data_IF_142592118718
#
_entry.id   IF_142592118718
#
_cell.length_a   1.000
_cell.length_b   1.000
_cell.length_c   1.000
_cell.angle_alpha   90.00
_cell.angle_beta   90.00
_cell.angle_gamma   90.00
#
_symmetry.space_group_name_H-M   'P 1'
#
loop_
_entity.id
_entity.type
_entity.pdbx_description
1 polymer ?
#
# COMPACT_ATOMS: atom_id res chain seq x y z
N UNK A 1 23.83 28.76 48.60
CA UNK A 1 24.03 27.42 47.77
C UNK A 1 22.52 27.44 47.16
N UNK A 2 22.38 27.43 46.05
CA UNK A 2 20.96 27.69 45.51
C UNK A 2 20.20 26.20 44.99
N UNK A 3 19.55 25.37 45.58
CA UNK A 3 18.95 24.08 45.47
C UNK A 3 18.44 24.51 44.01
N UNK A 4 18.72 22.99 43.59
CA UNK A 4 18.13 22.55 42.46
C UNK A 4 16.90 21.96 42.58
N UNK A 5 15.79 22.62 41.92
CA UNK A 5 14.68 22.44 41.46
C UNK A 5 13.89 21.15 41.47
N UNK A 6 14.85 20.27 41.17
CA UNK A 6 14.84 18.86 40.77
C UNK A 6 15.71 17.90 41.32
N UNK A 7 15.38 16.38 41.95
CA UNK A 7 15.28 15.32 42.56
C UNK A 7 16.17 14.79 41.28
N UNK A 8 17.42 14.37 41.77
CA UNK A 8 18.79 13.65 41.44
C UNK A 8 18.32 12.52 41.11
N UNK A 9 17.49 11.61 40.83
CA UNK A 9 16.82 10.49 40.32
C UNK A 9 16.97 10.12 38.79
N UNK A 10 17.02 11.62 37.69
CA UNK A 10 17.08 11.32 36.39
C UNK A 10 18.08 12.20 35.54
N UNK A 11 18.98 11.82 36.45
CA UNK A 11 20.30 11.58 35.19
C UNK A 11 20.56 10.38 33.91
N UNK A 12 19.86 11.24 33.07
CA UNK A 12 20.23 10.34 31.76
C UNK A 12 21.64 10.79 31.50
N UNK A 13 22.05 9.76 31.43
CA UNK A 13 23.61 9.88 30.72
C UNK A 13 23.64 10.32 29.77
N UNK A 14 24.95 11.59 29.46
CA UNK A 14 25.96 11.80 28.45
C UNK A 14 24.86 12.18 26.98
N UNK A 15 24.66 13.29 26.78
CA UNK A 15 24.16 13.59 25.18
C UNK A 15 22.69 13.69 24.70
N UNK A 16 21.80 13.49 25.36
CA UNK A 16 20.24 13.57 24.88
C UNK A 16 20.11 14.94 25.48
N UNK A 17 18.55 15.74 24.41
CA UNK A 17 18.23 16.74 24.84
C UNK A 17 17.37 16.84 25.80
N UNK A 18 17.15 18.28 26.46
CA UNK A 18 16.23 17.94 27.25
C UNK A 18 14.66 17.73 27.23
N UNK A 19 14.32 17.78 25.40
CA UNK A 19 13.08 18.00 24.96
C UNK A 19 13.06 16.21 24.87
N UNK A 20 13.99 15.70 24.58
CA UNK A 20 13.62 13.76 24.55
C UNK A 20 13.49 13.24 25.39
N UNK A 21 14.66 13.35 26.39
CA UNK A 21 14.06 13.37 27.42
C UNK A 21 12.33 13.49 28.40
N UNK A 22 12.12 14.99 28.28
CA UNK A 22 10.35 14.82 28.73
C UNK A 22 9.84 14.03 27.45
N UNK A 23 10.01 14.06 26.07
CA UNK A 23 8.70 12.80 24.99
C UNK A 23 8.75 11.65 25.44
N UNK A 24 10.38 11.30 26.26
CA UNK A 24 10.17 9.60 26.48
C UNK A 24 9.27 9.28 28.24
N UNK A 25 8.98 10.68 28.76
CA UNK A 25 8.72 10.20 30.25
C UNK A 25 7.16 10.45 29.97
N UNK A 26 6.78 11.07 28.75
CA UNK A 26 5.00 11.29 28.46
C UNK A 26 5.09 10.25 27.72
N UNK A 27 5.64 9.26 26.66
CA UNK A 27 5.22 8.27 26.33
C UNK A 27 5.09 7.12 27.42
N UNK A 28 6.48 6.80 28.34
CA UNK A 28 5.96 6.09 29.68
C UNK A 28 5.29 6.19 30.46
N UNK A 29 4.51 7.03 30.35
CA UNK A 29 2.97 7.80 30.97
C UNK A 29 2.01 6.95 30.36
N UNK A 30 1.96 6.71 28.82
CA UNK A 30 0.99 5.81 28.72
C UNK A 30 0.71 4.98 28.34
N UNK A 31 2.48 3.77 29.02
CA UNK A 31 2.53 2.51 28.54
C UNK A 31 2.40 2.01 29.54
N UNK A 32 1.01 1.12 29.87
CA UNK A 32 0.80 -0.51 31.64
C UNK A 32 1.64 -1.21 31.26
N UNK A 33 1.36 -1.43 32.55
CA UNK A 33 2.38 -2.08 33.26
C UNK A 33 2.51 -3.62 32.41
N UNK A 34 1.77 -4.02 31.64
CA UNK A 34 1.93 -5.15 31.00
C UNK A 34 3.16 -5.18 29.81
N UNK A 35 3.08 -3.96 29.44
CA UNK A 35 4.75 -4.07 28.85
C UNK A 35 5.98 -4.72 29.72
N UNK A 36 5.97 -5.13 30.97
CA UNK A 36 6.81 -5.49 31.41
C UNK A 36 6.71 -6.65 31.83
N UNK A 37 5.70 -7.48 31.75
CA UNK A 37 5.24 -8.77 31.39
C UNK A 37 5.70 -9.78 30.87
N UNK A 38 7.15 -9.80 31.28
CA UNK A 38 8.14 -10.62 30.76
C UNK A 38 7.89 -12.85 31.49
N UNK A 39 7.23 -12.68 32.41
CA UNK A 39 7.14 -14.12 33.05
C UNK A 39 6.23 -14.09 34.18
N UNK A 40 6.14 -15.71 34.84
CA UNK A 40 4.80 -15.25 35.58
C UNK A 40 5.11 -14.90 36.95
N UNK A 41 6.44 -14.84 37.53
CA UNK A 41 6.11 -13.79 38.51
C UNK A 41 6.55 -12.32 38.43
N UNK A 42 7.09 -11.30 37.46
CA UNK A 42 6.19 -10.08 36.98
C UNK A 42 5.04 -10.29 37.18
N UNK A 43 4.23 -11.48 36.78
CA UNK A 43 3.16 -10.91 36.14
C UNK A 43 1.84 -11.07 37.77
N UNK A 44 2.43 -11.20 38.57
CA UNK A 44 2.20 -11.68 39.49
C UNK A 44 1.88 -10.56 40.26
N UNK A 45 3.51 -9.36 40.21
CA UNK A 45 3.90 -8.59 41.03
C UNK A 45 3.28 -7.11 40.14
N UNK A 46 3.01 -7.12 38.79
CA UNK A 46 1.97 -6.26 37.63
C UNK A 46 0.86 -6.43 38.29
N UNK A 47 0.41 -7.24 38.83
CA UNK A 47 -1.06 -7.46 39.10
C UNK A 47 -1.22 -6.48 40.15
N UNK A 48 -0.91 -6.98 41.09
CA UNK A 48 -0.44 -5.94 42.87
C UNK A 48 -0.28 -5.07 42.49
N UNK A 49 0.55 -4.48 42.06
CA UNK A 49 1.32 -2.92 41.50
C UNK A 49 -0.46 -1.96 40.67
N UNK A 50 -1.18 -3.27 40.12
CA UNK A 50 -2.46 -2.60 39.20
C UNK A 50 -3.36 -2.37 40.32
N UNK A 51 -3.74 -3.38 41.40
CA UNK A 51 -4.66 -3.09 42.51
C UNK A 51 -4.35 -2.08 43.74
N UNK A 52 -3.23 -1.73 43.69
CA UNK A 52 -2.45 -0.46 44.22
C UNK A 52 -2.50 0.86 43.68
N UNK A 53 -3.61 0.91 42.34
CA UNK A 53 -3.74 1.82 41.37
C UNK A 53 -2.47 2.96 40.61
N UNK A 54 -1.79 1.45 40.68
CA UNK A 54 0.10 1.76 39.71
C UNK A 54 -0.72 1.28 38.24
N UNK A 55 -0.78 1.92 37.27
CA UNK A 55 -1.95 2.22 36.24
C UNK A 55 -0.13 2.22 34.96
N UNK A 56 0.90 2.75 35.23
CA UNK A 56 1.73 2.78 33.88
C UNK A 56 3.37 2.50 34.71
N UNK A 57 4.25 2.38 33.41
CA UNK A 57 5.14 1.87 33.55
C UNK A 57 6.09 4.04 34.77
N UNK A 58 5.85 5.15 33.95
CA UNK A 58 5.83 5.96 34.81
C UNK A 58 5.65 5.63 36.08
N UNK A 59 4.51 5.51 36.40
CA UNK A 59 4.10 5.62 38.10
C UNK A 59 4.77 4.78 38.69
N UNK A 60 5.34 3.31 38.33
CA UNK A 60 5.98 2.72 38.22
C UNK A 60 7.55 2.93 38.93
N UNK A 61 8.20 3.81 38.20
CA UNK A 61 9.37 4.16 38.24
C UNK A 61 9.36 5.59 39.46
N UNK A 62 8.06 6.07 39.72
CA UNK A 62 8.19 7.49 40.80
C UNK A 62 8.01 6.63 42.44
N UNK A 63 7.39 5.32 42.30
CA UNK A 63 7.06 4.52 43.54
C UNK A 63 7.93 4.83 44.70
N UNK A 64 8.01 5.47 45.71
CA UNK A 64 9.50 5.17 46.75
C UNK A 64 9.69 4.00 47.21
N UNK A 65 10.43 2.44 47.58
CA UNK A 65 10.71 2.05 47.87
C UNK A 65 10.19 1.60 49.71
N UNK A 66 10.65 2.60 50.24
CA UNK A 66 10.00 2.20 51.33
C UNK A 66 8.71 2.34 51.70
N UNK A 67 7.97 3.26 50.87
CA UNK A 67 6.45 3.28 51.20
C UNK A 67 5.93 2.28 50.73
N UNK A 68 6.47 1.11 49.50
CA UNK A 68 5.86 -0.08 48.09
C UNK A 68 5.84 -0.84 49.76
N UNK A 69 7.26 -1.38 50.69
CA UNK A 69 7.51 -2.21 51.63
C UNK A 69 6.35 -2.23 52.90
N UNK A 70 5.90 -1.70 52.74
CA UNK A 70 5.21 -0.98 54.09
C UNK A 70 3.44 -1.60 53.88
N UNK A 71 3.28 -1.89 52.45
CA UNK A 71 1.93 -2.47 51.83
C UNK A 71 1.96 -3.93 52.17
N UNK A 72 0.31 -4.14 52.67
CA UNK A 72 -0.24 -5.46 53.00
C UNK A 72 0.63 -6.45 51.94
N UNK A 73 1.08 -7.45 52.98
CA UNK A 73 1.50 -8.74 52.30
C UNK A 73 2.57 -8.78 51.15
N UNK A 74 3.77 -7.51 51.08
CA UNK A 74 4.87 -7.21 50.29
C UNK A 74 5.64 -7.72 51.29
N UNK A 75 6.61 -8.97 50.23
CA UNK A 75 7.78 -9.40 50.93
C UNK A 75 9.09 -8.67 50.18
N UNK A 76 10.14 -8.99 50.59
CA UNK A 76 11.52 -9.03 49.97
C UNK A 76 11.35 -9.19 48.49
N UNK A 77 11.13 -10.66 47.75
CA UNK A 77 11.19 -10.68 46.72
C UNK A 77 10.23 -9.96 45.71
N UNK A 78 9.09 -9.20 46.04
CA UNK A 78 8.02 -8.61 45.77
C UNK A 78 9.19 -7.88 44.95
N UNK A 79 9.43 -6.81 46.42
CA UNK A 79 10.78 -5.50 46.43
C UNK A 79 11.82 -5.74 45.12
N UNK A 80 12.10 -6.96 45.29
CA UNK A 80 13.59 -6.87 44.29
C UNK A 80 12.91 -7.51 42.84
N UNK A 81 11.63 -7.64 42.54
CA UNK A 81 11.57 -7.90 41.07
C UNK A 81 10.44 -6.72 40.59
N UNK A 82 10.41 -5.85 41.32
CA UNK A 82 9.76 -4.68 41.39
C UNK A 82 10.86 -3.51 40.77
N UNK A 83 12.42 -3.71 41.62
CA UNK A 83 13.84 -3.37 41.46
C UNK A 83 14.19 -3.54 40.36
N UNK A 84 13.88 -4.67 39.63
CA UNK A 84 14.62 -5.24 38.73
C UNK A 84 13.84 -4.84 37.20
N UNK A 85 12.65 -4.48 37.14
CA UNK A 85 11.89 -4.21 36.35
C UNK A 85 12.04 -2.63 36.29
N UNK A 86 12.27 -1.70 37.03
CA UNK A 86 12.56 -0.53 37.41
C UNK A 86 14.01 -0.20 36.61
N UNK A 87 15.19 -0.98 36.85
CA UNK A 87 16.32 -1.60 36.32
C UNK A 87 16.12 -1.47 35.05
N UNK A 88 15.58 -2.48 34.33
CA UNK A 88 15.31 -2.24 33.31
C UNK A 88 14.86 -1.19 32.28
N UNK A 89 13.83 -0.73 32.79
CA UNK A 89 13.31 0.56 31.82
C UNK A 89 14.45 1.82 32.41
N UNK A 90 15.04 1.96 33.20
CA UNK A 90 16.11 2.67 33.65
C UNK A 90 16.92 2.57 32.53
N UNK A 91 17.47 1.24 32.14
CA UNK A 91 18.50 1.12 31.18
C UNK A 91 18.06 1.25 30.13
N UNK A 92 17.03 1.14 29.42
CA UNK A 92 16.62 0.94 28.25
C UNK A 92 15.03 1.23 28.22
N UNK A 93 14.87 2.65 28.30
CA UNK A 93 13.04 3.16 28.20
C UNK A 93 12.62 2.88 26.70
N UNK A 94 13.37 2.88 25.64
CA UNK A 94 13.07 2.97 24.50
C UNK A 94 12.76 1.04 23.92
N UNK A 95 13.74 0.50 24.62
CA UNK A 95 13.33 -1.18 23.91
C UNK A 95 11.85 -1.24 25.03
N UNK A 96 11.25 -0.90 26.11
CA UNK A 96 9.90 -1.30 26.47
C UNK A 96 8.95 -0.42 25.57
N UNK A 97 9.34 0.76 25.66
CA UNK A 97 8.35 1.84 24.61
C UNK A 97 8.00 0.86 22.98
N UNK A 98 9.09 0.49 22.59
CA UNK A 98 9.38 -0.44 21.22
C UNK A 98 8.40 -1.64 21.55
N UNK A 99 8.58 -2.29 22.63
CA UNK A 99 7.56 -3.73 22.72
C UNK A 99 6.57 -3.41 22.92
N UNK A 100 6.26 -2.35 23.86
CA UNK A 100 4.61 -1.92 23.68
C UNK A 100 3.94 -1.59 22.72
N UNK A 101 4.90 -0.68 22.36
CA UNK A 101 4.36 -0.42 20.23
C UNK A 101 4.07 -1.30 19.44
N UNK A 102 5.12 -2.20 19.22
CA UNK A 102 5.26 -3.26 18.51
C UNK A 102 4.16 -4.57 18.87
N UNK A 103 3.93 -4.89 19.81
CA UNK A 103 3.26 -5.91 20.47
C UNK A 103 1.75 -5.85 21.15
N UNK A 104 1.85 -4.39 21.96
CA UNK A 104 0.48 -4.36 22.61
C UNK A 104 -0.39 -3.07 22.34
N UNK A 105 0.24 -1.93 21.78
CA UNK A 105 -0.41 -0.67 21.65
C UNK A 105 -1.54 -1.20 20.67
N UNK A 106 -2.82 -0.36 20.96
CA UNK A 106 -3.52 -0.23 19.77
C UNK A 106 -3.34 0.87 18.52
N UNK A 107 -3.24 0.49 17.30
CA UNK A 107 -2.32 1.17 16.13
C UNK A 107 -3.35 1.59 15.09
N UNK A 108 -3.69 2.66 14.99
CA UNK A 108 -4.67 3.35 13.46
C UNK A 108 -3.80 3.39 13.02
N UNK A 109 -3.66 3.14 11.23
CA UNK A 109 -3.26 3.60 9.83
C UNK A 109 -3.62 3.82 8.80
N UNK A 110 -3.10 4.63 8.11
CA UNK A 110 -1.90 4.73 8.54
C UNK A 110 -1.82 6.16 9.50
N UNK A 111 -0.38 6.01 9.89
CA UNK A 111 -0.16 6.67 11.41
C UNK A 111 -0.20 8.63 10.24
N UNK A 112 -0.84 9.03 11.44
CA UNK A 112 -0.39 10.38 11.10
C UNK A 112 0.15 10.94 11.11
N UNK A 113 0.63 11.71 10.09
CA UNK A 113 2.31 12.23 9.72
C UNK A 113 3.06 12.83 11.14
N UNK A 114 1.80 13.91 11.99
CA UNK A 114 2.34 14.51 13.01
C UNK A 114 3.07 13.38 14.21
N UNK A 115 2.51 12.28 14.09
CA UNK A 115 2.84 11.25 14.57
C UNK A 115 4.49 10.47 14.37
N UNK A 116 4.63 10.68 13.03
CA UNK A 116 5.88 10.74 12.46
C UNK A 116 6.86 11.69 12.83
N UNK A 117 6.74 12.60 12.81
CA UNK A 117 7.73 13.96 13.36
C UNK A 117 7.57 13.43 15.11
N UNK A 118 6.70 13.29 15.66
CA UNK A 118 6.87 13.11 17.19
C UNK A 118 7.03 11.36 17.74
N UNK A 119 7.34 10.86 16.11
CA UNK A 119 8.30 9.22 16.41
C UNK A 119 9.55 9.46 16.38
N UNK A 120 10.32 9.34 17.57
CA UNK A 120 11.47 9.75 18.13
C UNK A 120 12.21 8.21 17.21
N UNK A 121 13.07 8.43 16.00
CA UNK A 121 13.55 7.02 15.56
C UNK A 121 14.18 5.84 16.48
N UNK A 122 13.60 5.06 16.64
CA UNK A 122 14.02 4.01 17.75
C UNK A 122 13.76 2.19 16.73
N UNK A 123 13.81 2.53 15.66
CA UNK A 123 14.29 1.30 14.66
C UNK A 123 14.60 1.90 13.39
N UNK A 124 16.00 1.38 12.92
CA UNK A 124 16.48 1.78 11.92
C UNK A 124 15.91 0.67 10.86
N UNK A 125 14.77 1.42 9.81
CA UNK A 125 14.24 0.82 8.90
C UNK A 125 14.70 1.88 7.83
N UNK A 126 15.60 1.97 7.25
CA UNK A 126 15.77 2.64 5.80
C UNK A 126 14.75 3.36 5.14
N UNK A 127 14.88 4.23 5.33
CA UNK A 127 14.08 5.65 4.81
C UNK A 127 14.90 6.20 3.79
N UNK A 128 14.55 4.89 2.51
CA UNK A 128 15.00 5.77 1.14
C UNK A 128 14.08 7.03 0.63
N UNK A 129 14.43 8.16 0.68
CA UNK A 129 14.13 9.68 0.07
C UNK A 129 13.42 9.11 -1.42
N UNK A 130 12.38 9.39 -1.69
CA UNK A 130 11.89 9.35 -2.96
C UNK A 130 11.44 11.06 -3.01
N UNK A 131 12.86 11.67 -4.44
CA UNK A 131 11.61 12.54 -4.83
C UNK A 131 11.00 13.03 -5.97
N UNK A 132 10.45 14.17 -5.52
CA UNK A 132 9.79 14.50 -6.17
C UNK A 132 9.79 14.72 -7.68
N UNK A 133 9.38 13.76 -8.64
CA UNK A 133 9.39 14.39 -10.21
C UNK A 133 8.48 14.53 -10.71
N UNK A 134 7.93 16.09 -10.82
CA UNK A 134 6.38 16.32 -10.94
C UNK A 134 6.02 15.77 -12.61
N UNK A 135 5.08 15.00 -13.22
CA UNK A 135 4.94 15.20 -14.55
C UNK A 135 3.20 14.72 -14.38
N UNK A 136 2.26 15.64 -14.61
CA UNK A 136 0.78 15.45 -15.15
C UNK A 136 -0.02 14.95 -14.18
N UNK A 137 -1.03 15.16 -14.35
CA UNK A 137 -2.58 15.89 -13.46
C UNK A 137 -3.57 15.33 -13.01
N UNK A 138 -3.60 13.63 -13.43
CA UNK A 138 -4.29 12.78 -13.30
C UNK A 138 -4.30 11.38 -12.70
N UNK A 139 -3.24 10.68 -13.02
CA UNK A 139 -2.57 9.77 -13.46
C UNK A 139 -1.36 9.52 -11.92
N UNK A 140 -0.62 10.76 -11.55
CA UNK A 140 0.35 10.89 -9.92
C UNK A 140 -0.61 11.26 -9.00
N UNK A 141 -1.84 11.33 -9.03
CA UNK A 141 -2.30 11.16 -7.24
C UNK A 141 -2.65 9.65 -7.67
N UNK A 142 -3.47 9.13 -8.16
CA UNK A 142 -3.78 8.17 -8.32
C UNK A 142 -2.37 6.86 -7.81
N UNK A 143 -1.58 6.76 -8.62
CA UNK A 143 0.00 6.10 -8.18
C UNK A 143 0.33 6.48 -6.81
N UNK A 144 0.11 8.02 -6.52
CA UNK A 144 0.69 8.14 -4.98
C UNK A 144 -0.15 7.26 -4.31
N UNK A 145 -1.64 7.10 -4.47
CA UNK A 145 -2.55 6.92 -3.88
C UNK A 145 -2.15 5.10 -3.43
N UNK A 146 -1.40 4.53 -4.73
CA UNK A 146 -1.26 3.00 -4.53
C UNK A 146 -0.33 2.65 -3.90
N UNK A 147 0.75 4.21 -3.71
CA UNK A 147 1.81 3.74 -3.08
C UNK A 147 1.56 3.78 -1.24
N UNK A 148 0.65 4.94 -1.38
CA UNK A 148 0.39 4.96 0.29
C UNK A 148 -0.42 3.52 0.80
N UNK A 149 -1.09 3.52 -0.10
CA UNK A 149 -1.93 1.97 0.22
C UNK A 149 -1.04 0.62 0.42
N UNK A 150 -0.16 0.55 -0.43
CA UNK A 150 0.62 -0.12 -0.43
C UNK A 150 1.49 -0.10 1.21
N UNK A 151 2.00 1.21 1.11
CA UNK A 151 3.33 0.98 2.02
C UNK A 151 2.23 0.61 3.67
N UNK A 152 0.90 1.24 3.60
CA UNK A 152 0.37 1.13 4.96
C UNK A 152 0.19 -0.56 5.42
N UNK A 153 -0.04 -1.23 4.72
CA UNK A 153 -0.19 -3.01 4.52
C UNK A 153 1.20 -3.82 4.75
N UNK A 154 2.00 -2.46 4.13
CA UNK A 154 3.21 -3.55 4.50
C UNK A 154 3.50 -3.13 5.86
N UNK A 155 3.21 -1.82 6.81
CA UNK A 155 3.77 -1.45 7.58
C UNK A 155 2.92 -2.65 8.73
N UNK A 156 1.29 -2.46 8.32
CA UNK A 156 0.51 -3.32 9.50
C UNK A 156 0.69 -5.13 9.25
N UNK A 157 1.53 -5.74 8.13
CA UNK A 157 2.08 -6.78 8.14
C UNK A 157 3.41 -6.97 8.64
N UNK A 158 3.95 -6.18 8.91
CA UNK A 158 5.51 -6.33 9.46
C UNK A 158 4.77 -6.02 10.82
N UNK A 159 3.90 -5.33 11.90
CA UNK A 159 3.45 -5.23 13.13
C UNK A 159 2.93 -6.33 13.58
N UNK A 160 2.11 -7.29 12.08
CA UNK A 160 1.41 -8.29 12.85
C UNK A 160 2.28 -9.60 12.71
N UNK A 161 3.59 -9.89 12.21
CA UNK A 161 4.48 -10.68 12.53
C UNK A 161 5.22 -10.84 14.01
N UNK A 162 5.04 -9.50 14.79
CA UNK A 162 5.42 -9.50 15.97
C UNK A 162 4.21 -9.95 16.57
N UNK A 163 2.93 -9.72 16.68
CA UNK A 163 1.88 -9.76 17.06
C UNK A 163 1.05 -11.06 16.83
N UNK A 164 1.26 -11.56 15.89
CA UNK A 164 0.83 -12.70 15.39
C UNK A 164 1.92 -13.93 14.61
N UNK A 165 2.64 -14.04 15.23
CA UNK A 165 3.81 -15.10 14.69
C UNK A 165 3.44 -15.75 13.05
N UNK A 166 2.34 -17.02 13.64
CA UNK A 166 1.73 -17.75 12.44
C UNK A 166 1.51 -16.77 11.12
N UNK A 167 0.16 -15.95 12.00
CA UNK A 167 -0.66 -15.96 10.67
C UNK A 167 0.35 -14.05 10.19
N UNK A 168 1.32 -13.48 10.91
CA UNK A 168 1.96 -12.78 10.23
C UNK A 168 2.96 -13.17 9.04
N UNK A 169 3.42 -14.17 9.26
CA UNK A 169 4.41 -15.06 8.70
C UNK A 169 3.37 -15.43 7.36
N UNK A 170 2.54 -15.54 7.50
CA UNK A 170 1.78 -16.00 6.25
C UNK A 170 1.14 -15.18 5.45
N UNK A 171 1.15 -14.02 6.09
CA UNK A 171 0.70 -12.74 5.51
C UNK A 171 2.12 -12.12 4.72
N UNK A 172 3.31 -11.90 5.43
CA UNK A 172 4.61 -11.53 4.65
C UNK A 172 4.60 -12.37 3.36
N UNK A 173 4.19 -13.90 3.73
CA UNK A 173 5.17 -14.92 2.24
C UNK A 173 4.19 -14.92 1.21
N UNK A 174 2.50 -14.47 1.41
CA UNK A 174 1.63 -14.05 0.84
C UNK A 174 1.54 -13.03 -0.50
N UNK A 175 1.69 -11.63 0.53
CA UNK A 175 1.42 -10.59 -0.20
C UNK A 175 2.79 -9.74 -0.49
N UNK A 176 3.96 -9.91 0.66
CA UNK A 176 5.34 -9.36 0.03
C UNK A 176 6.17 -10.48 -0.88
N UNK A 177 6.31 -11.94 -0.24
CA UNK A 177 7.04 -12.50 -1.46
C UNK A 177 6.52 -13.22 -2.28
N UNK A 178 5.05 -13.05 -2.53
CA UNK A 178 4.67 -13.53 -3.67
C UNK A 178 4.69 -14.93 -3.88
N UNK A 179 4.66 -16.18 -3.20
CA UNK A 179 4.43 -17.39 -3.04
C UNK A 179 2.65 -17.80 -3.48
N UNK A 180 3.14 -18.52 -4.44
CA UNK A 180 1.78 -19.34 -5.02
C UNK A 180 1.42 -19.93 -3.52
N UNK A 181 -0.15 -19.91 -3.70
CA UNK A 181 -1.25 -20.87 -2.52
C UNK A 181 -0.94 -22.51 -2.09
N UNK A 182 -0.03 -23.05 -3.24
CA UNK A 182 -0.29 -24.02 -3.28
C UNK A 182 1.60 -24.07 -2.47
N UNK A 183 2.29 -23.18 -2.98
CA UNK A 183 3.84 -22.99 -2.50
C UNK A 183 3.37 -23.28 -0.82
N UNK A 184 2.86 -22.04 -0.25
CA UNK A 184 2.52 -21.29 1.26
C UNK A 184 1.80 -22.51 1.57
N UNK A 185 0.78 -23.22 1.33
CA UNK A 185 0.31 -24.49 1.75
C UNK A 185 1.24 -25.72 2.42
N UNK A 186 2.04 -25.88 1.37
CA UNK A 186 3.37 -27.21 1.73
C UNK A 186 4.62 -26.00 2.73
N UNK A 187 4.56 -24.98 2.65
CA UNK A 187 6.02 -24.53 3.49
C UNK A 187 5.76 -24.56 4.88
N UNK A 188 4.50 -23.80 5.32
CA UNK A 188 3.48 -23.79 6.31
C UNK A 188 3.01 -24.61 7.05
N UNK A 189 2.50 -25.90 5.96
CA UNK A 189 2.06 -26.88 6.65
C UNK A 189 0.35 -27.08 6.78
N UNK A 190 -0.19 -25.87 5.91
CA UNK A 190 -1.23 -25.73 5.94
C UNK A 190 -2.10 -26.61 5.53
N UNK A 191 -3.67 -26.88 6.89
CA UNK A 191 -4.28 -28.27 5.72
C UNK A 191 -4.88 -28.25 4.31
N UNK A 192 -5.23 -27.05 3.82
CA UNK A 192 -5.78 -26.80 2.40
C UNK A 192 -5.55 -25.03 2.06
N UNK A 193 -5.81 -24.75 0.65
CA UNK A 193 -5.74 -23.72 0.45
C UNK A 193 -6.75 -22.64 0.86
N UNK A 194 -8.06 -23.55 1.34
CA UNK A 194 -9.23 -22.89 1.76
C UNK A 194 -8.89 -22.45 3.46
N UNK A 195 -8.20 -22.89 4.12
CA UNK A 195 -7.74 -22.71 5.22
C UNK A 195 -6.61 -21.21 4.98
N UNK A 196 -5.64 -21.35 4.08
CA UNK A 196 -5.20 -19.99 3.37
C UNK A 196 -5.86 -18.82 3.23
N UNK A 197 -6.78 -19.13 2.52
CA UNK A 197 -7.52 -17.91 2.19
C UNK A 197 -8.80 -17.69 3.56
N UNK A 198 -9.28 -18.83 4.43
CA UNK A 198 -9.49 -18.29 5.69
C UNK A 198 -9.18 -17.30 6.73
N UNK A 199 -7.92 -17.83 6.25
CA UNK A 199 -6.71 -16.62 7.40
C UNK A 199 -6.58 -15.19 6.57
N UNK A 200 -6.50 -15.31 5.55
CA UNK A 200 -5.89 -13.98 4.70
C UNK A 200 -7.50 -13.22 5.04
N UNK A 201 -8.13 -13.56 4.31
CA UNK A 201 -9.60 -12.86 3.60
C UNK A 201 -10.51 -12.81 4.91
N UNK A 202 -10.71 -13.95 5.79
CA UNK A 202 -11.75 -13.58 6.56
C UNK A 202 -11.23 -13.24 7.69
N UNK A 203 -9.91 -13.68 8.65
CA UNK A 203 -9.13 -13.54 9.82
C UNK A 203 -8.91 -11.99 9.85
N UNK A 204 -7.58 -11.49 8.38
CA UNK A 204 -7.08 -10.23 8.39
C UNK A 204 -7.97 -9.61 7.58
N UNK A 205 -7.86 -9.17 5.96
CA UNK A 205 -8.58 -8.59 5.57
C UNK A 205 -9.80 -8.06 5.68
N UNK A 206 -10.70 -8.73 5.62
CA UNK A 206 -12.34 -8.49 6.14
C UNK A 206 -12.11 -7.51 6.70
N UNK A 207 -12.18 -7.98 8.25
CA UNK A 207 -12.17 -6.97 9.52
C UNK A 207 -12.03 -6.16 9.45
N UNK A 208 -10.37 -5.76 9.21
CA UNK A 208 -10.10 -4.62 8.91
C UNK A 208 -10.42 -3.50 7.80
N UNK A 209 -10.99 -3.89 6.49
CA UNK A 209 -11.54 -3.48 5.21
C UNK A 209 -13.17 -2.57 6.26
N UNK A 210 -13.86 -3.48 6.75
CA UNK A 210 -15.14 -3.57 7.14
C UNK A 210 -15.36 -2.79 8.82
N UNK A 211 -13.64 -2.29 9.42
CA UNK A 211 -13.60 -1.11 9.85
C UNK A 211 -13.53 -1.50 10.87
N UNK A 212 -13.34 -2.87 11.63
CA UNK A 212 -12.93 -3.93 12.44
C UNK A 212 -11.29 -3.57 13.12
N UNK A 213 -11.53 -3.97 14.18
CA UNK A 213 -9.29 -4.26 14.94
C UNK A 213 -9.37 -5.67 14.80
N UNK A 214 -8.05 -5.65 14.21
CA UNK A 214 -7.08 -6.63 14.05
C UNK A 214 -5.77 -6.77 14.77
N UNK A 215 -5.82 -8.08 15.97
CA UNK A 215 -4.64 -7.65 17.01
C UNK A 215 -4.26 -6.36 17.16
N UNK A 216 -5.37 -5.54 17.26
CA UNK A 216 -5.24 -4.59 17.99
C UNK A 216 -4.73 -3.33 17.25
N UNK A 217 -4.94 -3.32 15.69
CA UNK A 217 -4.68 -2.67 14.66
C UNK A 217 -5.99 -2.62 13.93
N UNK A 218 -6.09 -1.36 13.28
CA UNK A 218 -7.09 -0.76 13.06
C UNK A 218 -7.10 0.37 11.74
N UNK A 219 -8.06 0.86 11.06
CA UNK A 219 -7.37 1.50 9.99
C UNK A 219 -8.46 2.65 10.13
N UNK A 220 -7.73 3.69 9.84
CA UNK A 220 -8.42 5.18 9.98
C UNK A 220 -9.58 4.91 9.09
N UNK A 221 -10.89 6.03 9.59
CA UNK A 221 -12.15 6.34 8.66
C UNK A 221 -11.66 7.20 7.60
N UNK A 222 -10.89 8.02 7.59
CA UNK A 222 -10.32 8.83 6.24
C UNK A 222 -9.63 8.03 5.27
N UNK A 223 -8.90 7.00 5.76
CA UNK A 223 -7.82 6.05 4.92
C UNK A 223 -8.55 5.36 4.10
N UNK A 224 -10.05 4.96 5.29
CA UNK A 224 -10.84 3.58 4.40
C UNK A 224 -11.77 3.98 3.30
N UNK A 225 -11.75 5.62 3.77
CA UNK A 225 -12.70 6.09 2.77
C UNK A 225 -11.64 6.65 1.30
N UNK A 226 -10.45 6.79 1.34
CA UNK A 226 -9.49 6.87 0.58
C UNK A 226 -9.40 5.36 -0.31
N UNK A 227 -9.38 4.50 0.44
CA UNK A 227 -9.09 3.45 -0.57
C UNK A 227 -10.21 2.63 -1.05
N UNK A 228 -11.47 3.41 -0.68
CA UNK A 228 -12.93 3.48 -1.77
C UNK A 228 -13.02 4.24 -2.61
N UNK A 229 -12.50 5.34 -2.56
CA UNK A 229 -12.20 6.28 -3.77
C UNK A 229 -11.14 5.61 -5.00
N UNK A 230 -9.86 5.05 -4.35
CA UNK A 230 -9.26 4.59 -4.84
C UNK A 230 -9.73 3.20 -5.79
N UNK A 231 -10.27 2.61 -5.10
CA UNK A 231 -11.12 1.44 -5.77
C UNK A 231 -12.08 1.37 -6.87
N UNK A 232 -12.97 2.79 -6.98
CA UNK A 232 -13.50 3.33 -7.64
C UNK A 232 -12.95 3.78 -8.87
N UNK A 233 -11.86 4.70 -8.73
CA UNK A 233 -10.63 5.33 -9.86
C UNK A 233 -10.06 3.78 -10.52
N UNK A 234 -9.76 2.82 -9.68
CA UNK A 234 -8.84 1.71 -10.37
C UNK A 234 -10.31 0.79 -11.40
N UNK A 235 -11.04 0.72 -11.15
CA UNK A 235 -12.47 0.27 -12.15
C UNK A 235 -12.00 -0.07 -13.71
N UNK A 236 -11.97 -0.81 -14.16
CA UNK A 236 -11.78 -0.79 -15.51
C UNK A 236 -10.39 0.43 -16.53
N UNK A 237 -9.36 0.44 -15.27
CA UNK A 237 -8.21 1.05 -15.71
C UNK A 237 -7.45 -0.49 -16.41
N UNK A 238 -6.37 0.06 -17.07
CA UNK A 238 -5.58 -1.08 -17.31
C UNK A 238 -4.41 -1.04 -16.27
N UNK A 239 -3.84 -2.29 -16.11
CA UNK A 239 -2.72 -3.03 -15.14
C UNK A 239 -1.88 -2.18 -14.93
N UNK A 240 -1.57 -1.18 -16.41
CA UNK A 240 -0.28 -0.05 -16.20
C UNK A 240 -0.40 0.65 -14.93
N UNK A 241 -1.19 1.50 -14.73
CA UNK A 241 -1.81 2.01 -13.19
C UNK A 241 -1.35 1.35 -11.70
N UNK A 242 -1.14 -0.19 -11.86
CA UNK A 242 -0.22 -0.61 -11.00
C UNK A 242 1.37 -0.60 -11.04
N UNK A 243 2.27 0.00 -11.85
CA UNK A 243 3.22 -0.18 -12.06
C UNK A 243 4.15 0.68 -11.04
N UNK A 244 3.22 1.38 -9.83
CA UNK A 244 3.67 2.39 -8.87
C UNK A 244 4.17 1.20 -7.66
N UNK A 245 3.33 0.13 -7.96
CA UNK A 245 3.90 -0.49 -6.85
C UNK A 245 5.33 -1.02 -6.46
N UNK A 246 5.84 -1.28 -5.31
CA UNK A 246 7.08 -1.37 -5.22
C UNK A 246 7.56 -2.74 -4.39
N UNK A 247 6.40 -2.68 -3.51
CA UNK A 247 6.63 -4.01 -2.63
C UNK A 247 5.91 -5.46 -2.88
N UNK A 248 4.47 -5.17 -3.41
CA UNK A 248 3.49 -6.01 -3.63
C UNK A 248 3.20 -6.71 -5.16
N UNK A 249 2.99 -7.60 -5.94
CA UNK A 249 2.65 -7.81 -6.69
C UNK A 249 1.44 -7.21 -7.20
N UNK A 250 1.26 -6.61 -8.67
CA UNK A 250 -0.61 -6.33 -9.32
C UNK A 250 -1.66 -7.31 -8.42
N UNK A 251 -1.53 -8.37 -8.58
CA UNK A 251 -2.08 -9.44 -8.38
C UNK A 251 -2.67 -9.11 -6.84
N UNK A 252 -1.75 -9.52 -6.02
CA UNK A 252 -1.70 -9.01 -4.27
C UNK A 252 -2.41 -8.75 -3.55
N UNK A 253 -2.05 -6.89 -4.50
CA UNK A 253 -2.44 -5.28 -4.31
C UNK A 253 -4.28 -5.70 -4.73
N UNK A 254 -4.15 -6.01 -5.45
CA UNK A 254 -5.90 -6.01 -6.48
C UNK A 254 -6.43 -7.10 -5.44
N UNK A 255 -6.06 -7.78 -5.23
CA UNK A 255 -6.69 -9.21 -4.48
C UNK A 255 -7.14 -8.65 -2.96
N UNK A 256 -6.02 -7.52 -1.86
CA UNK A 256 -6.19 -6.91 -0.98
C UNK A 256 -7.35 -5.49 -1.38
N UNK A 257 -7.38 -5.03 -2.31
CA UNK A 257 -8.71 -4.24 -2.70
C UNK A 257 -9.81 -5.16 -3.17
N UNK A 258 -10.18 -6.18 -2.92
CA UNK A 258 -11.05 -7.01 -3.60
C UNK A 258 -11.64 -6.45 -5.13
N UNK A 259 -10.64 -6.86 -5.72
CA UNK A 259 -9.77 -6.78 -7.23
C UNK A 259 -9.65 -8.04 -7.49
N UNK A 260 -9.78 -7.64 -9.19
CA UNK A 260 -8.59 -9.04 -10.05
C UNK A 260 -8.33 -8.17 -11.33
N UNK A 261 -7.79 -9.10 -11.93
CA UNK A 261 -7.22 -8.73 -13.48
C UNK A 261 -8.74 -9.86 -14.23
N UNK A 262 -8.93 -8.95 -14.74
CA UNK A 262 -9.74 -9.49 -16.47
C UNK A 262 -8.18 -9.22 -17.84
N UNK A 263 -7.62 -10.57 -17.05
CA UNK A 263 -6.97 -11.25 -18.77
C UNK A 263 -7.20 -11.83 -19.68
N UNK A 264 -6.68 -11.37 -20.87
CA UNK A 264 -6.61 -11.32 -22.15
C UNK A 264 -5.96 -13.25 -21.83
N UNK A 265 -7.09 -14.13 -23.32
CA UNK A 265 -6.88 -15.02 -23.13
C UNK A 265 -6.67 -15.47 -24.28
N UNK A 266 -6.39 -16.58 -24.90
CA UNK A 266 -5.90 -16.48 -26.45
C UNK A 266 -7.22 -16.65 -27.65
N UNK A 267 -8.68 -16.86 -27.17
CA UNK A 267 -9.71 -16.66 -27.84
C UNK A 267 -10.23 -15.08 -28.05
N UNK A 268 -9.11 -14.15 -27.33
CA UNK A 268 -9.55 -12.62 -27.20
C UNK A 268 -8.77 -11.93 -28.35
N UNK A 269 -9.01 -11.75 -29.47
CA UNK A 269 -8.00 -11.35 -30.45
C UNK A 269 -8.45 -9.45 -30.64
N UNK A 270 -9.55 -9.37 -29.98
CA UNK A 270 -10.13 -7.72 -29.94
C UNK A 270 -9.46 -6.71 -29.18
N UNK A 271 -8.98 -7.08 -27.95
CA UNK A 271 -8.63 -6.08 -27.20
C UNK A 271 -7.41 -6.84 -26.19
N UNK A 272 -6.52 -5.58 -26.27
CA UNK A 272 -4.91 -5.89 -26.13
C UNK A 272 -3.91 -5.42 -24.93
N UNK A 273 -5.21 -5.07 -24.12
CA UNK A 273 -4.64 -5.29 -22.51
C UNK A 273 -5.82 -5.56 -21.21
N UNK A 274 -4.75 -5.67 -20.08
CA UNK A 274 -5.62 -6.48 -19.02
C UNK A 274 -6.05 -5.65 -18.48
N UNK A 275 -7.34 -5.72 -17.64
CA UNK A 275 -8.09 -4.88 -17.33
C UNK A 275 -8.12 -5.08 -15.66
N UNK A 276 -8.52 -3.96 -14.80
CA UNK A 276 -8.54 -4.06 -13.60
C UNK A 276 -10.47 -4.32 -13.56
N UNK A 277 -11.18 -5.42 -12.48
CA UNK A 277 -12.44 -5.35 -12.79
C UNK A 277 -12.86 -6.34 -11.65
N UNK A 278 -13.80 -5.48 -10.73
CA UNK A 278 -14.33 -6.32 -9.31
C UNK A 278 -13.80 -7.85 -8.92
N UNK A 279 -13.93 -8.28 -7.84
CA UNK A 279 -13.63 -9.33 -7.96
C UNK A 279 -14.42 -10.58 -8.11
N UNK A 280 -15.30 -11.32 -9.09
CA UNK A 280 -16.26 -12.08 -9.35
C UNK A 280 -16.51 -11.75 -10.46
N UNK A 281 -16.60 -10.92 -10.97
CA UNK A 281 -17.50 -10.22 -11.89
C UNK A 281 -16.37 -10.13 -13.56
N UNK A 282 -15.21 -10.68 -13.22
CA UNK A 282 -14.55 -11.76 -14.97
C UNK A 282 -15.28 -11.46 -16.01
N UNK A 283 -16.59 -12.56 -16.02
CA UNK A 283 -17.02 -13.31 -16.62
C UNK A 283 -18.25 -12.35 -17.56
N UNK A 284 -18.96 -11.48 -16.12
CA UNK A 284 -19.92 -10.50 -16.89
C UNK A 284 -19.36 -9.10 -17.67
N UNK A 285 -18.21 -8.66 -17.24
CA UNK A 285 -17.40 -8.04 -17.45
C UNK A 285 -16.61 -8.24 -19.28
N UNK A 286 -16.52 -9.11 -19.00
CA UNK A 286 -15.87 -9.87 -20.30
C UNK A 286 -17.16 -9.84 -21.47
N UNK A 287 -18.12 -10.66 -21.12
CA UNK A 287 -19.67 -10.35 -22.22
C UNK A 287 -19.50 -8.94 -22.59
N UNK A 288 -19.55 -7.92 -21.49
CA UNK A 288 -20.06 -6.31 -21.66
C UNK A 288 -18.91 -5.91 -22.76
N UNK A 289 -17.56 -6.05 -22.55
CA UNK A 289 -16.56 -5.95 -23.45
C UNK A 289 -16.45 -6.00 -24.64
N UNK A 290 -17.12 -7.89 -24.98
CA UNK A 290 -17.00 -8.37 -26.39
C UNK A 290 -18.30 -7.53 -26.72
N UNK A 291 -19.13 -7.69 -26.62
CA UNK A 291 -20.54 -6.49 -27.22
C UNK A 291 -20.19 -5.59 -26.96
N UNK A 292 -19.52 -4.73 -26.40
CA UNK A 292 -18.92 -3.54 -27.02
C UNK A 292 -18.62 -2.84 -27.75
N UNK A 293 -17.23 -4.09 -27.62
CA UNK A 293 -16.11 -3.66 -29.37
C UNK A 293 -17.07 -4.22 -30.45
N UNK A 294 -17.60 -5.42 -29.88
CA UNK A 294 -18.48 -5.83 -31.38
C UNK A 294 -19.49 -4.63 -32.17
N UNK A 295 -20.11 -3.87 -30.96
CA UNK A 295 -21.25 -2.73 -31.55
C UNK A 295 -20.41 -1.89 -32.09
N UNK A 296 -19.19 -1.36 -31.54
CA UNK A 296 -18.26 -0.25 -31.87
C UNK A 296 -17.91 -0.48 -33.38
N UNK A 297 -17.35 -2.25 -33.71
CA UNK A 297 -17.17 -2.30 -35.12
C UNK A 297 -18.52 -2.37 -35.84
N UNK A 298 -19.23 -2.50 -36.20
CA UNK A 298 -20.29 -2.50 -36.57
C UNK A 298 -20.51 -0.50 -36.96
N UNK A 299 -20.16 0.10 -36.20
CA UNK A 299 -20.14 1.59 -36.46
C UNK A 299 -19.03 2.19 -36.50
N UNK A 300 -18.24 2.15 -37.43
CA UNK A 300 -17.12 3.00 -37.56
C UNK A 300 -17.30 4.70 -37.20
N UNK A 301 -18.30 5.23 -37.41
CA UNK A 301 -18.51 6.97 -36.97
C UNK A 301 -18.80 6.58 -35.92
N UNK A 302 -18.04 8.10 -35.19
CA UNK A 302 -18.71 8.56 -33.62
C UNK A 302 -20.03 8.27 -33.43
N UNK A 303 -20.24 7.56 -32.54
CA UNK A 303 -21.61 6.94 -31.73
C UNK A 303 -21.80 7.81 -30.37
N UNK A 304 -23.17 8.06 -30.15
CA UNK A 304 -23.37 8.42 -28.62
C UNK A 304 -23.24 7.32 -27.73
N UNK A 305 -23.06 7.73 -26.39
CA UNK A 305 -23.32 7.04 -25.56
C UNK A 305 -24.37 6.11 -25.29
N UNK A 306 -25.68 7.00 -25.49
CA UNK A 306 -26.93 6.25 -25.19
C UNK A 306 -27.48 5.66 -26.56
N UNK A 307 -27.01 6.02 -27.71
CA UNK A 307 -27.13 4.82 -28.79
C UNK A 307 -26.52 3.38 -28.61
N UNK A 308 -25.49 3.62 -27.92
CA UNK A 308 -24.18 2.36 -28.08
C UNK A 308 -25.15 1.30 -26.91
N UNK A 309 -25.40 2.39 -26.05
CA UNK A 309 -26.08 1.34 -24.81
C UNK A 309 -27.29 1.01 -25.33
N UNK A 310 -27.96 1.21 -26.08
CA UNK A 310 -29.21 0.80 -26.59
C UNK A 310 -29.29 -0.39 -27.22
N UNK A 311 -28.51 -0.33 -28.01
CA UNK A 311 -28.09 -1.40 -29.26
C UNK A 311 -27.40 -2.54 -28.09
N UNK A 312 -26.83 -2.18 -27.20
CA UNK A 312 -26.03 -3.35 -26.24
C UNK A 312 -27.07 -4.09 -24.99
N UNK A 313 -28.45 -3.20 -24.53
CA UNK A 313 -29.46 -3.65 -24.02
C UNK A 313 -29.13 -3.02 -22.76
N UNK A 314 -28.19 -2.65 -22.34
CA UNK A 314 -27.61 -2.04 -20.97
C UNK A 314 -28.25 -1.24 -20.54
N UNK A 315 -28.59 -0.74 -18.78
CA UNK A 315 -28.45 0.08 -17.88
C UNK A 315 -27.41 1.28 -18.21
N UNK A 316 -28.11 2.52 -18.02
CA UNK A 316 -26.90 3.72 -17.97
C UNK A 316 -26.27 3.65 -16.68
N UNK A 317 -26.74 2.76 -15.75
CA UNK A 317 -25.85 2.46 -14.20
C UNK A 317 -24.86 1.44 -14.26
N UNK A 318 -24.90 0.82 -15.59
CA UNK A 318 -24.37 -0.26 -15.53
C UNK A 318 -22.28 -0.05 -15.05
N UNK A 319 -21.58 -0.61 -14.22
CA UNK A 319 -20.36 0.42 -13.47
C UNK A 319 -19.52 -0.01 -14.89
N UNK A 320 -19.55 -1.05 -15.48
CA UNK A 320 -18.37 -1.85 -16.63
C UNK A 320 -18.22 -0.99 -17.59
N UNK A 321 -19.87 -0.55 -18.14
CA UNK A 321 -19.89 -0.16 -19.65
C UNK A 321 -19.40 1.19 -19.28
N UNK A 322 -19.83 1.85 -18.82
CA UNK A 322 -19.04 3.39 -18.59
C UNK A 322 -17.17 3.03 -18.53
N UNK A 323 -17.00 2.60 -17.23
CA UNK A 323 -15.60 2.58 -17.20
C UNK A 323 -14.66 1.58 -17.90
N UNK A 324 -15.20 1.12 -19.20
CA UNK A 324 -15.10 0.70 -20.01
C UNK A 324 -14.66 1.23 -21.46
N UNK A 325 -16.21 2.53 -21.84
CA UNK A 325 -16.14 3.10 -22.23
C UNK A 325 -14.86 4.62 -22.37
N UNK A 326 -14.36 4.78 -21.18
CA UNK A 326 -13.69 5.60 -20.35
C UNK A 326 -12.07 5.27 -20.61
N UNK A 327 -11.70 4.03 -20.28
CA UNK A 327 -10.47 3.37 -19.79
C UNK A 327 -9.95 2.63 -21.00
N UNK A 328 -10.83 2.11 -22.12
CA UNK A 328 -10.23 1.09 -23.24
C UNK A 328 -8.91 1.94 -23.96
N UNK A 329 -8.22 1.46 -24.13
CA UNK A 329 -6.80 2.30 -24.90
C UNK A 329 -7.48 2.39 -26.65
N UNK A 330 -8.33 1.59 -27.07
CA UNK A 330 -8.93 1.63 -28.34
C UNK A 330 -9.92 2.51 -28.58
N UNK A 331 -10.85 3.19 -27.92
CA UNK A 331 -12.22 3.64 -28.27
C UNK A 331 -11.69 4.98 -28.03
N UNK A 332 -11.72 5.48 -29.12
CA UNK A 332 -11.54 7.06 -29.30
C UNK A 332 -12.86 7.62 -28.57
N UNK A 333 -12.72 8.97 -27.83
CA UNK A 333 -13.68 10.09 -27.59
C UNK A 333 -13.57 11.45 -27.68
N UNK A 334 -14.79 11.55 -28.83
CA UNK A 334 -15.01 13.31 -29.12
C UNK A 334 -15.76 14.15 -28.07
N UNK A 335 -15.53 14.70 -27.43
CA UNK A 335 -17.04 14.94 -26.64
C UNK A 335 -17.68 14.28 -25.89
N UNK A 336 -19.01 13.60 -26.51
CA UNK A 336 -19.51 12.54 -25.64
C UNK A 336 -20.01 11.55 -26.67
N UNK A 337 -18.65 10.90 -27.51
CA UNK A 337 -19.14 10.22 -28.99
C UNK A 337 -17.89 9.11 -28.70
N UNK A 338 -18.17 8.02 -28.80
CA UNK A 338 -17.19 7.08 -28.69
C UNK A 338 -17.00 6.53 -30.38
N UNK A 339 -15.80 5.71 -30.62
CA UNK A 339 -15.86 5.07 -32.12
C UNK A 339 -14.54 4.45 -31.43
N UNK A 340 -14.46 2.66 -32.13
CA UNK A 340 -13.20 2.19 -32.51
C UNK A 340 -12.60 2.93 -33.04
N UNK A 341 -10.73 3.07 -32.76
CA UNK A 341 -10.22 3.21 -33.18
C UNK A 341 -9.99 2.68 -34.56
N UNK A 342 -9.58 3.55 -35.47
CA UNK A 342 -9.23 2.99 -37.16
C UNK A 342 -7.79 1.96 -37.03
N UNK A 343 -7.84 0.87 -37.91
CA UNK A 343 -6.32 0.10 -37.44
C UNK A 343 -5.60 0.28 -37.97
N UNK A 344 -5.26 1.66 -39.09
CA UNK A 344 -4.32 2.41 -40.03
C UNK A 344 -3.64 3.10 -38.10
N UNK A 345 -4.63 3.81 -37.60
CA UNK A 345 -4.17 4.57 -36.21
C UNK A 345 -3.63 3.88 -35.53
N UNK A 346 -4.06 2.74 -35.24
CA UNK A 346 -3.26 1.73 -34.21
C UNK A 346 -2.12 1.08 -34.49
N UNK A 347 -1.68 1.11 -35.82
CA UNK A 347 -0.47 0.71 -36.68
C UNK A 347 0.04 1.69 -36.58
N UNK A 348 0.02 2.93 -37.13
CA UNK A 348 0.74 4.70 -36.46
C UNK A 348 1.35 4.42 -35.04
N UNK A 349 0.64 4.54 -34.30
CA UNK A 349 0.56 4.32 -32.20
C UNK A 349 1.35 3.33 -32.44
N UNK A 350 1.54 1.89 -32.63
CA UNK A 350 2.48 1.39 -32.30
C UNK A 350 3.76 1.10 -32.68
N UNK A 351 3.21 1.89 -34.26
CA UNK A 351 5.11 1.88 -34.71
C UNK A 351 5.64 2.89 -34.52
N UNK A 352 5.27 4.21 -33.83
CA UNK A 352 5.63 5.51 -33.62
C UNK A 352 6.77 5.10 -32.09
N UNK A 353 5.42 3.96 -30.94
CA UNK A 353 6.09 3.81 -29.56
C UNK A 353 7.22 2.67 -30.28
N UNK A 354 7.33 2.12 -31.18
CA UNK A 354 8.59 1.03 -31.17
C UNK A 354 9.61 1.90 -32.41
N UNK A 355 9.45 3.26 -32.56
CA UNK A 355 10.51 4.09 -32.92
C UNK A 355 10.87 4.40 -31.77
N UNK A 356 10.41 4.98 -30.72
CA UNK A 356 11.05 5.44 -29.18
C UNK A 356 11.62 4.53 -28.63
N UNK A 357 11.13 3.04 -28.71
CA UNK A 357 11.73 1.92 -27.83
C UNK A 357 13.07 1.50 -28.62
N UNK A 358 13.29 1.84 -29.78
CA UNK A 358 14.04 1.13 -30.49
C UNK A 358 15.42 2.43 -30.52
N UNK A 359 14.84 3.34 -29.92
CA UNK A 359 16.16 4.67 -30.01
C UNK A 359 16.03 5.31 -28.41
N UNK A 360 17.52 5.14 -28.12
CA UNK A 360 17.61 5.25 -26.88
C UNK A 360 17.65 6.94 -26.42
N UNK A 361 17.94 7.56 -27.68
CA UNK A 361 18.13 9.10 -27.08
C UNK A 361 16.50 9.51 -26.88
N UNK A 362 16.30 10.94 -27.12
CA UNK A 362 14.88 11.75 -26.65
C UNK A 362 14.52 12.39 -28.15
N UNK A 363 13.93 12.13 -28.66
CA UNK A 363 13.38 12.52 -30.18
C UNK A 363 12.30 13.71 -29.93
N UNK A 364 12.28 14.96 -31.23
CA UNK A 364 11.32 15.04 -31.29
C UNK A 364 10.34 14.99 -32.20
N UNK A 365 9.25 15.90 -32.07
CA UNK A 365 8.12 15.18 -33.44
C UNK A 365 8.67 14.85 -34.61
N UNK A 366 9.70 16.08 -34.88
CA UNK A 366 10.02 15.81 -36.45
C UNK A 366 11.44 14.60 -36.64
N UNK A 367 11.67 14.48 -35.69
CA UNK A 367 12.61 13.54 -35.86
C UNK A 367 11.95 11.87 -35.40
N UNK A 368 10.79 11.90 -34.98
CA UNK A 368 9.79 11.06 -35.24
C UNK A 368 9.16 10.36 -36.02
N UNK A 369 8.77 11.60 -36.70
CA UNK A 369 8.54 11.95 -38.39
C UNK A 369 9.18 10.87 -39.25
N UNK A 370 10.35 11.92 -39.41
CA UNK A 370 11.71 11.36 -40.36
C UNK A 370 11.84 9.59 -40.15
N UNK A 371 11.53 9.32 -38.64
CA UNK A 371 12.67 7.94 -38.33
C UNK A 371 11.24 6.69 -38.94
N UNK A 372 9.88 7.28 -39.07
CA UNK A 372 8.91 6.53 -39.17
C UNK A 372 8.63 6.66 -41.06
N UNK A 373 8.94 7.63 -41.79
CA UNK A 373 9.05 7.49 -42.94
C UNK A 373 10.34 6.98 -43.35
N UNK A 374 11.36 6.92 -43.28
CA UNK A 374 12.24 6.33 -43.37
C UNK A 374 12.55 4.90 -43.18
N UNK A 375 11.67 4.28 -41.66
CA UNK A 375 11.13 2.79 -41.65
C UNK A 375 10.48 2.16 -42.90
N UNK A 376 9.15 2.78 -42.55
CA UNK A 376 7.70 2.44 -43.06
C UNK A 376 7.10 2.82 -44.47
N UNK A 377 8.25 3.72 -44.87
CA UNK A 377 7.99 4.27 -46.64
C UNK A 377 6.69 4.86 -46.43
N UNK A 378 6.05 5.26 -45.43
CA UNK A 378 4.71 6.23 -45.48
C UNK A 378 4.61 7.47 -44.14
N UNK A 379 3.94 8.00 -44.51
CA UNK A 379 4.13 9.47 -43.57
C UNK A 379 2.62 9.10 -42.94
N UNK A 380 2.64 9.14 -41.27
CA UNK A 380 1.18 9.06 -40.33
C UNK A 380 0.72 10.70 -40.71
N UNK A 381 -0.96 10.62 -41.40
CA UNK A 381 -1.35 12.14 -41.49
C UNK A 381 -1.83 12.57 -40.37
N UNK A 382 -1.85 11.94 -38.94
CA UNK A 382 -1.70 12.72 -37.36
C UNK A 382 -1.26 11.85 -36.49
N UNK A 383 -0.30 12.74 -35.93
CA UNK A 383 0.58 12.14 -34.78
C UNK A 383 0.23 12.85 -33.29
N UNK A 384 -0.46 11.99 -32.57
CA UNK A 384 -0.74 12.76 -30.95
C UNK A 384 -0.07 11.87 -30.32
N UNK A 385 1.08 12.58 -29.58
CA UNK A 385 2.39 11.77 -28.43
C UNK A 385 1.43 11.47 -27.32
N UNK A 386 0.54 12.07 -27.19
CA UNK A 386 -0.70 12.31 -25.60
C UNK A 386 -1.36 10.78 -25.87
N UNK A 387 -1.99 10.81 -26.87
CA UNK A 387 -2.67 9.45 -27.61
C UNK A 387 -1.69 8.18 -26.71
N UNK A 388 -0.04 8.57 -27.83
CA UNK A 388 0.50 7.12 -27.43
C UNK A 388 1.10 7.09 -26.43
N UNK A 389 1.42 7.90 -25.45
CA UNK A 389 1.74 8.04 -24.10
C UNK A 389 0.72 6.87 -23.32
N UNK A 390 -0.62 8.00 -23.73
CA UNK A 390 -1.79 7.30 -23.26
C UNK A 390 -1.87 5.41 -22.82
N UNK A 391 -1.49 5.07 -23.87
CA UNK A 391 -1.08 3.69 -24.71
C UNK A 391 0.34 3.30 -24.34
N UNK A 392 0.90 3.66 -24.12
CA UNK A 392 2.50 3.07 -23.41
C UNK A 392 3.23 4.71 -22.77
N UNK A 393 3.06 3.71 -21.30
CA UNK A 393 3.82 4.56 -20.37
C UNK A 393 4.85 5.02 -20.43
N UNK A 394 5.80 4.08 -20.70
CA UNK A 394 7.16 4.35 -21.22
C UNK A 394 7.51 5.62 -22.17
N UNK A 395 6.41 6.11 -22.88
CA UNK A 395 6.43 7.18 -23.36
C UNK A 395 6.11 8.56 -22.74
N UNK A 396 7.94 9.01 -22.25
CA UNK A 396 7.49 9.90 -21.47
C UNK A 396 8.04 11.33 -22.06
N UNK A 397 7.22 12.46 -21.77
CA UNK A 397 7.95 13.68 -22.51
C UNK A 397 8.95 14.68 -21.36
N UNK A 398 10.03 14.88 -21.90
CA UNK A 398 10.94 15.15 -21.32
C UNK A 398 10.73 16.97 -21.05
N UNK A 399 10.54 17.45 -22.51
CA UNK A 399 10.34 18.64 -22.76
C UNK A 399 9.36 19.32 -23.23
N UNK A 400 8.51 20.33 -23.85
CA UNK A 400 7.84 20.34 -24.81
C UNK A 400 8.03 20.13 -26.08
N UNK A 401 6.67 18.82 -26.52
CA UNK A 401 7.61 18.55 -28.24
C UNK A 401 8.71 17.23 -28.08
N UNK A 402 9.83 17.01 -27.18
CA UNK A 402 10.32 16.11 -27.07
C UNK A 402 10.14 15.15 -25.85
N UNK A 403 10.54 14.02 -26.87
CA UNK A 403 10.13 12.36 -26.01
C UNK A 403 10.76 11.13 -26.09
N UNK A 404 10.16 10.41 -25.13
CA UNK A 404 11.59 9.02 -24.88
C UNK A 404 10.98 8.29 -24.36
N UNK A 405 11.77 7.06 -24.87
CA UNK A 405 10.91 5.59 -24.19
C UNK A 405 11.87 5.49 -22.79
N UNK A 406 11.16 5.57 -21.84
CA UNK A 406 11.85 5.35 -20.43
C UNK A 406 11.95 4.04 -20.08
N UNK A 407 13.21 3.31 -20.37
CA UNK A 407 13.72 2.26 -20.11
C UNK A 407 13.25 1.51 -18.43
N UNK A 408 12.47 0.91 -18.51
CA UNK A 408 12.33 0.07 -16.74
C UNK A 408 13.70 0.06 -16.10
N UNK A 409 14.22 0.62 -15.56
CA UNK A 409 15.16 -0.09 -14.45
C UNK A 409 15.32 -1.27 -14.10
N UNK A 410 15.77 -2.43 -15.02
CA UNK A 410 15.11 -3.70 -14.25
C UNK A 410 15.93 -3.70 -12.96
N UNK A 411 14.79 -4.03 -11.84
CA UNK A 411 15.19 -4.40 -10.59
C UNK A 411 16.81 -4.88 -10.36
N UNK A 412 17.53 -4.75 -9.94
CA UNK A 412 18.63 -5.58 -10.18
C UNK A 412 18.39 -7.03 -9.80
N UNK A 413 19.06 -7.43 -10.76
CA UNK A 413 19.42 -9.19 -11.01
C UNK A 413 20.42 -9.22 -10.12
N UNK A 414 20.26 -9.66 -9.04
CA UNK A 414 21.18 -10.38 -7.67
C UNK A 414 21.83 -11.01 -8.37
N UNK A 415 23.09 -11.41 -8.80
CA UNK A 415 23.37 -12.57 -10.10
C UNK A 415 24.31 -13.16 -8.76
N UNK A 416 24.09 -14.17 -9.30
CA UNK A 416 24.55 -15.49 -8.70
C UNK A 416 24.76 -15.56 -6.59
#
# INVERSE_FOLDING_TARGET
MYHTLFPDYLTLEEGRDRLEAQRLIEALRKVGLEALQTNVERATVLRRLGEEGVESVYHLLNLQRNEVAEWRNVGQVFLYVMDEMRAEVKRDPEAVLNRWHNELAELVFPEEKNAIEEKISFCDLSKKNFENVHSSFCCNETMMCIGEVEQAFVEIIGVLERRWAHGGEVLRRYFLENLSVKTLVRVLGLSSSAALYRLVERRFLRPLLDGGQVYKLSLSRDFLQKMNILRKELLYRPVNVLEALQRMSPERFLFLMNMTLLSRTVSDRVWSCDFIVPRGEVQSTRRVLHALINELQLRPDFSTRKSIRMALGKDDRHPSFNGLLKHHPWIERLQHNYRLMSPQLMYDFCRIARILCDTPEALSAQEILMKYERRYLERPKRISLHWVKLRYPQVVALKRGVWHWQVATSKDVVST
#
